data_IF_256393161674
#
_entry.id   IF_256393161674
#
_cell.length_a   1.000
_cell.length_b   1.000
_cell.length_c   1.000
_cell.angle_alpha   90.00
_cell.angle_beta   90.00
_cell.angle_gamma   90.00
#
_symmetry.space_group_name_H-M   'P 1'
#
loop_
_entity.id
_entity.type
_entity.pdbx_description
1 polymer ?
#
# COMPACT_ATOMS: atom_id res chain seq x y z
N UNK A 1 -12.08 34.02 10.19
CA UNK A 1 -12.31 33.46 8.42
C UNK A 1 -11.88 31.73 8.25
N UNK A 2 -12.60 30.85 7.72
CA UNK A 2 -12.05 29.68 7.35
C UNK A 2 -10.73 30.16 6.44
N UNK A 3 -9.55 29.01 6.59
CA UNK A 3 -8.40 29.18 6.22
C UNK A 3 -8.34 28.53 5.24
N UNK A 4 -9.40 28.07 4.40
CA UNK A 4 -9.87 27.09 2.82
C UNK A 4 -10.78 27.70 2.37
N UNK A 5 -10.47 26.76 0.86
CA UNK A 5 -11.43 27.37 0.17
C UNK A 5 -12.62 26.18 0.25
N UNK A 6 -13.50 27.24 0.11
CA UNK A 6 -15.11 25.88 -0.07
C UNK A 6 -15.54 25.36 -1.01
N UNK A 7 -14.98 25.73 -2.35
CA UNK A 7 -15.19 24.93 -3.59
C UNK A 7 -16.69 24.93 -3.74
N UNK A 8 -17.43 25.55 -3.54
CA UNK A 8 -19.25 25.39 -3.78
C UNK A 8 -19.49 23.94 -3.53
N UNK A 9 -19.01 23.71 -2.09
CA UNK A 9 -19.07 22.21 -1.86
C UNK A 9 -19.68 21.86 -0.19
N UNK A 10 -20.18 20.93 0.23
CA UNK A 10 -20.58 20.83 1.99
C UNK A 10 -18.99 19.90 1.88
N UNK A 11 -19.29 20.29 3.74
CA UNK A 11 -17.62 19.89 3.94
C UNK A 11 -17.18 18.06 3.91
N UNK A 12 -18.20 17.48 3.73
CA UNK A 12 -18.04 15.77 3.45
C UNK A 12 -17.48 15.94 1.68
N UNK A 13 -18.71 16.57 1.10
CA UNK A 13 -18.57 16.56 -0.63
C UNK A 13 -17.15 17.20 -0.59
N UNK A 14 -16.48 18.34 -0.03
CA UNK A 14 -15.19 18.89 -0.42
C UNK A 14 -13.76 17.94 0.29
N UNK A 15 -14.56 16.92 1.22
CA UNK A 15 -13.32 16.22 1.49
C UNK A 15 -12.96 14.97 0.83
N UNK A 16 -14.35 14.51 0.18
CA UNK A 16 -14.13 13.35 -0.39
C UNK A 16 -13.39 14.01 -2.21
N UNK A 17 -13.56 14.69 -2.48
CA UNK A 17 -12.90 15.48 -4.06
C UNK A 17 -11.72 15.19 -3.69
N UNK A 18 -11.43 16.34 -2.53
CA UNK A 18 -9.62 16.57 -2.16
C UNK A 18 -9.10 14.98 -2.00
N UNK A 19 -9.38 13.78 -1.30
CA UNK A 19 -9.21 12.59 -1.10
C UNK A 19 -8.69 12.08 -2.39
N UNK A 20 -9.92 12.33 -3.16
CA UNK A 20 -10.16 11.18 -4.62
C UNK A 20 -8.98 12.33 -5.33
N UNK A 21 -8.80 13.06 -5.76
CA UNK A 21 -7.44 14.10 -6.04
C UNK A 21 -6.28 13.84 -5.79
N UNK A 22 -6.09 13.92 -4.65
CA UNK A 22 -5.03 13.73 -4.12
C UNK A 22 -4.17 12.44 -4.10
N UNK A 23 -5.31 11.18 -4.23
CA UNK A 23 -4.88 9.54 -4.20
C UNK A 23 -4.69 9.75 -5.74
N UNK A 24 -5.37 10.52 -6.46
CA UNK A 24 -5.16 10.11 -8.30
C UNK A 24 -3.43 10.93 -8.56
N UNK A 25 -3.51 12.21 -8.15
CA UNK A 25 -2.00 12.90 -8.24
C UNK A 25 -0.96 11.73 -8.06
N UNK A 26 -0.96 11.40 -6.48
CA UNK A 26 -0.17 10.53 -6.02
C UNK A 26 0.43 9.28 -6.87
N UNK A 27 -0.85 8.75 -7.28
CA UNK A 27 -0.96 7.32 -8.50
C UNK A 27 -0.51 7.39 -9.51
N UNK A 28 -1.08 8.00 -10.12
CA UNK A 28 -0.38 8.67 -11.72
C UNK A 28 0.61 9.77 -12.15
N UNK A 29 0.98 10.65 -11.20
CA UNK A 29 2.19 11.67 -10.93
C UNK A 29 1.84 13.15 -11.58
N UNK A 30 0.00 12.61 -12.13
CA UNK A 30 -0.11 13.99 -12.54
C UNK A 30 -1.60 14.50 -13.10
N UNK A 31 -2.35 15.22 -12.68
CA UNK A 31 -3.90 15.23 -13.05
C UNK A 31 -4.10 16.65 -13.56
N UNK A 32 -5.16 17.21 -14.23
CA UNK A 32 -5.96 18.30 -14.87
C UNK A 32 -7.05 18.56 -14.12
N UNK A 33 -7.02 19.65 -13.15
CA UNK A 33 -8.62 20.38 -12.52
C UNK A 33 -7.58 21.97 -12.57
N UNK A 34 -9.21 22.32 -12.39
CA UNK A 34 -9.06 23.80 -11.80
C UNK A 34 -8.12 24.65 -11.10
N UNK A 35 -7.41 25.53 -11.22
CA UNK A 35 -6.24 25.86 -10.33
C UNK A 35 -6.54 26.56 -8.84
N UNK A 36 -8.32 26.84 -8.66
CA UNK A 36 -8.51 26.83 -7.05
C UNK A 36 -8.38 25.41 -5.89
N UNK A 37 -8.75 24.10 -7.34
CA UNK A 37 -8.81 22.80 -6.24
C UNK A 37 -7.31 22.32 -6.45
N UNK A 38 -6.28 22.82 -7.43
CA UNK A 38 -4.84 23.06 -7.16
C UNK A 38 -4.54 23.24 -5.98
N UNK A 39 -4.43 24.56 -5.75
CA UNK A 39 -4.04 25.26 -4.39
C UNK A 39 -4.26 24.77 -3.83
N UNK A 40 -5.83 24.27 -2.94
CA UNK A 40 -6.31 23.31 -1.80
C UNK A 40 -5.37 21.78 -2.09
N UNK A 41 -5.29 20.74 -3.03
CA UNK A 41 -4.92 19.55 -3.16
C UNK A 41 -3.52 19.72 -2.86
N UNK A 42 -2.48 20.80 -3.27
CA UNK A 42 -1.30 20.86 -3.32
C UNK A 42 -0.45 20.88 -1.30
N UNK A 43 -1.39 21.66 -0.46
CA UNK A 43 -1.33 21.31 0.48
C UNK A 43 -1.90 20.04 1.29
N UNK A 44 -2.48 19.40 1.10
CA UNK A 44 -2.47 18.15 1.56
C UNK A 44 -1.93 17.22 0.95
N UNK A 45 -1.05 16.96 -0.22
CA UNK A 45 -0.07 16.73 -1.08
C UNK A 45 1.40 16.70 -0.70
N UNK A 46 1.14 17.89 -0.68
CA UNK A 46 2.93 18.17 0.31
C UNK A 46 2.98 17.79 1.95
N UNK A 47 2.09 17.64 2.32
CA UNK A 47 1.72 17.27 4.10
C UNK A 47 2.05 15.77 3.94
N UNK A 48 1.82 15.15 2.97
CA UNK A 48 1.98 13.50 3.07
C UNK A 48 3.33 13.27 2.25
N UNK A 49 4.21 13.90 1.35
CA UNK A 49 5.44 13.66 1.24
C UNK A 49 5.68 13.81 1.76
N UNK A 50 6.00 15.23 2.46
CA UNK A 50 6.71 15.26 3.77
C UNK A 50 6.85 14.36 5.02
N UNK A 51 5.76 13.78 5.14
CA UNK A 51 5.32 13.10 6.51
C UNK A 51 6.20 11.90 5.93
N UNK A 52 6.07 11.04 4.66
CA UNK A 52 6.21 10.12 4.17
C UNK A 52 8.00 10.12 3.90
N UNK A 53 8.42 11.24 3.68
CA UNK A 53 10.32 11.80 3.22
C UNK A 53 10.47 11.22 4.89
N UNK A 54 10.18 12.02 5.61
CA UNK A 54 10.65 11.71 6.93
C UNK A 54 11.07 10.37 7.68
N UNK A 55 9.86 9.51 7.08
CA UNK A 55 9.64 8.01 7.76
C UNK A 55 10.01 7.26 7.09
N UNK A 56 10.75 7.85 5.92
CA UNK A 56 11.22 6.46 4.88
C UNK A 56 12.35 5.63 5.21
N UNK A 57 13.18 5.74 5.62
CA UNK A 57 14.20 5.17 6.39
C UNK A 57 13.72 4.52 7.50
N UNK A 58 12.75 5.12 8.18
CA UNK A 58 12.65 4.47 9.87
C UNK A 58 12.20 3.19 9.99
N UNK A 59 12.59 2.30 9.72
CA UNK A 59 12.60 0.88 9.82
C UNK A 59 13.72 -0.07 10.46
N UNK A 60 13.90 -1.20 10.93
CA UNK A 60 14.47 -2.11 11.58
C UNK A 60 14.39 -3.49 10.25
N UNK A 61 16.17 -4.24 10.33
CA UNK A 61 15.96 -5.25 9.83
C UNK A 61 15.89 -6.53 11.01
N UNK A 62 15.12 -7.34 10.91
CA UNK A 62 14.67 -8.15 12.01
C UNK A 62 14.57 -9.64 11.16
N UNK A 63 15.33 -10.90 11.75
CA UNK A 63 15.14 -12.30 11.16
C UNK A 63 14.04 -12.44 11.18
N UNK A 64 13.22 -13.16 10.94
CA UNK A 64 11.76 -14.18 11.03
C UNK A 64 11.77 -15.67 10.85
N UNK A 65 11.65 -16.29 11.24
CA UNK A 65 11.35 -17.50 10.61
C UNK A 65 10.18 -17.73 10.15
N UNK A 66 10.50 -18.24 8.72
CA UNK A 66 9.55 -18.44 7.49
C UNK A 66 9.80 -19.89 7.26
N UNK A 67 7.89 -19.98 7.45
CA UNK A 67 7.83 -21.18 6.63
C UNK A 67 8.02 -21.67 5.15
N UNK A 68 8.67 -22.38 4.64
CA UNK A 68 8.61 -22.16 3.22
C UNK A 68 8.52 -23.49 2.49
N UNK A 69 7.18 -23.41 1.59
CA UNK A 69 7.17 -25.27 1.31
C UNK A 69 8.68 -25.58 0.19
N UNK A 70 8.55 -26.58 0.68
CA UNK A 70 9.83 -27.62 0.01
C UNK A 70 9.70 -27.95 -1.06
N UNK A 71 10.62 -27.82 -2.43
CA UNK A 71 10.33 -28.41 -3.47
C UNK A 71 11.40 -29.26 -4.17
N UNK A 72 11.10 -29.60 -4.25
CA UNK A 72 12.44 -31.35 -5.15
C UNK A 72 12.99 -30.45 -6.23
N UNK A 73 13.71 -31.23 -6.75
CA UNK A 73 14.31 -30.80 -7.67
C UNK A 73 14.16 -30.35 -9.16
N UNK A 74 12.92 -30.37 -9.06
CA UNK A 74 11.91 -30.24 -10.90
C UNK A 74 11.15 -28.81 -9.99
N UNK A 75 11.08 -28.41 -9.09
CA UNK A 75 10.81 -26.92 -8.52
C UNK A 75 9.31 -27.52 -8.25
N UNK A 76 8.94 -28.38 -8.13
CA UNK A 76 7.53 -28.90 -7.43
C UNK A 76 7.57 -28.79 -6.25
N UNK A 77 6.33 -29.04 -5.63
CA UNK A 77 6.50 -28.48 -3.94
C UNK A 77 5.95 -29.94 -3.60
N UNK A 78 7.14 -30.51 -2.76
CA UNK A 78 7.31 -31.68 -2.15
C UNK A 78 5.77 -31.58 -0.96
N UNK A 79 5.05 -32.96 -0.80
CA UNK A 79 3.95 -33.48 -0.37
C UNK A 79 3.79 -34.98 0.26
N UNK A 80 3.46 -34.52 1.50
CA UNK A 80 3.32 -36.32 2.30
C UNK A 80 2.39 -36.44 2.88
N UNK A 81 1.43 -38.06 2.60
CA UNK A 81 0.69 -38.49 3.24
C UNK A 81 0.55 -38.24 4.20
N UNK A 82 -0.31 -37.54 5.12
CA UNK A 82 -0.88 -37.79 6.56
C UNK A 82 -2.10 -38.08 6.93
N UNK A 83 -2.40 -39.31 7.49
CA UNK A 83 -3.79 -39.57 7.88
C UNK A 83 -4.79 -39.95 6.24
N UNK A 84 -4.24 -40.62 5.25
CA UNK A 84 -4.72 -40.49 3.93
C UNK A 84 -4.55 -38.76 3.39
N UNK A 85 -4.32 -37.32 3.81
CA UNK A 85 -4.60 -36.83 2.72
C UNK A 85 -2.89 -36.06 2.52
N UNK A 86 -2.67 -35.44 1.46
CA UNK A 86 -1.30 -35.04 1.00
C UNK A 86 -1.65 -33.80 1.54
N UNK A 87 -0.69 -33.24 2.46
CA UNK A 87 -0.19 -32.53 3.31
C UNK A 87 1.43 -31.65 2.84
N UNK A 88 1.58 -30.20 2.29
CA UNK A 88 2.76 -29.89 1.63
C UNK A 88 3.48 -29.61 2.84
N UNK A 89 5.18 -30.33 2.98
CA UNK A 89 5.75 -30.37 3.62
C UNK A 89 6.45 -29.09 3.88
N UNK A 90 6.88 -28.14 4.82
CA UNK A 90 7.85 -26.88 5.00
C UNK A 90 8.98 -26.90 5.61
N UNK A 91 9.87 -26.35 5.15
CA UNK A 91 10.83 -26.20 6.05
C UNK A 91 11.00 -24.74 6.47
N UNK A 92 11.63 -24.46 7.44
CA UNK A 92 11.76 -23.23 8.45
C UNK A 92 12.87 -22.61 7.87
N UNK A 93 13.02 -21.99 7.19
CA UNK A 93 13.89 -20.59 6.82
C UNK A 93 13.75 -19.59 7.37
N UNK A 94 15.33 -19.16 7.91
CA UNK A 94 15.62 -17.62 8.96
C UNK A 94 15.36 -16.34 7.73
N UNK A 95 14.49 -15.85 7.70
CA UNK A 95 14.29 -14.66 6.05
C UNK A 95 13.97 -13.54 6.98
N UNK A 96 15.73 -12.27 6.43
CA UNK A 96 15.49 -10.83 6.82
C UNK A 96 14.45 -10.16 6.63
N UNK A 97 13.67 -9.54 7.33
CA UNK A 97 12.38 -8.54 6.70
C UNK A 97 12.81 -7.21 7.41
N UNK A 98 12.13 -6.27 6.70
CA UNK A 98 12.12 -5.03 7.03
C UNK A 98 11.07 -4.38 7.87
N UNK A 99 10.66 -4.04 9.49
CA UNK A 99 9.88 -4.15 10.08
C UNK A 99 10.02 -2.13 10.26
N UNK A 100 8.85 -2.06 10.15
CA UNK A 100 8.37 -0.76 10.88
C UNK A 100 8.84 -0.50 11.93
N UNK A 101 9.42 0.69 12.33
CA UNK A 101 9.34 1.37 13.85
C UNK A 101 7.86 1.71 14.29
N UNK A 102 7.40 2.30 15.15
CA UNK A 102 6.55 2.75 15.56
C UNK A 102 5.99 4.04 14.75
N UNK A 103 7.12 5.10 14.47
CA UNK A 103 6.76 6.06 14.06
C UNK A 103 6.48 6.05 12.37
N UNK A 104 6.95 5.07 12.05
CA UNK A 104 7.00 5.18 10.63
C UNK A 104 5.62 4.34 10.38
N UNK A 105 5.27 3.58 11.27
CA UNK A 105 4.10 3.07 10.90
C UNK A 105 2.81 3.85 11.56
N UNK A 106 2.75 5.14 12.55
CA UNK A 106 1.75 5.83 12.49
C UNK A 106 2.05 6.73 10.92
N UNK A 107 3.00 7.16 11.07
CA UNK A 107 3.27 7.99 9.63
C UNK A 107 2.23 7.46 8.18
N UNK A 108 2.39 5.90 8.18
CA UNK A 108 1.34 5.26 7.63
C UNK A 108 0.03 5.28 7.53
N UNK A 109 -0.26 4.97 8.90
CA UNK A 109 -1.81 4.73 9.30
C UNK A 109 -2.63 6.69 8.74
N UNK A 110 -1.45 7.17 9.33
CA UNK A 110 -1.95 8.94 8.79
C UNK A 110 -2.46 9.03 7.39
N UNK A 111 -1.28 8.50 6.99
CA UNK A 111 -1.50 8.86 4.92
C UNK A 111 -2.87 7.86 4.61
N UNK A 112 -3.32 6.65 5.11
CA UNK A 112 -3.65 5.85 4.57
C UNK A 112 -5.31 6.30 5.44
N UNK A 113 -5.12 7.39 6.44
CA UNK A 113 -6.83 8.36 6.75
C UNK A 113 -7.23 9.02 5.36
N UNK A 114 -6.31 9.46 4.83
CA UNK A 114 -6.62 10.37 3.56
C UNK A 114 -6.69 10.31 2.04
N UNK A 115 -5.48 9.12 1.96
CA UNK A 115 -5.41 8.15 0.46
C UNK A 115 -6.27 6.58 0.73
N UNK A 116 -7.44 7.49 -0.48
CA UNK A 116 -8.19 5.88 -0.96
C UNK A 116 -7.38 4.32 -1.70
N UNK A 117 -7.74 3.87 -1.20
CA UNK A 117 -7.62 2.25 -1.89
C UNK A 117 -7.48 2.19 -3.33
N UNK A 118 -6.45 2.47 -4.19
CA UNK A 118 -6.32 1.72 -5.89
C UNK A 118 -6.15 0.47 -6.18
N UNK A 119 -7.50 -0.26 -6.72
CA UNK A 119 -7.25 -1.49 -7.18
C UNK A 119 -6.90 -1.62 -8.45
N UNK A 120 -5.67 -2.48 -8.86
CA UNK A 120 -5.26 -2.65 -9.50
C UNK A 120 -6.01 -3.69 -10.39
N UNK A 121 -6.73 -3.69 -11.65
CA UNK A 121 -6.88 -4.48 -12.15
C UNK A 121 -6.29 -5.56 -13.27
N UNK A 122 -5.98 -6.90 -12.91
CA UNK A 122 -4.94 -7.25 -14.01
C UNK A 122 -5.47 -7.26 -14.98
N UNK A 123 -4.24 -6.95 -16.20
CA UNK A 123 -5.10 -7.14 -17.66
C UNK A 123 -5.05 -8.86 -18.42
N UNK A 124 -5.67 -8.92 -19.07
CA UNK A 124 -6.27 -9.91 -18.90
C UNK A 124 -5.11 -10.90 -19.65
N UNK A 125 -3.79 -10.32 -19.75
CA UNK A 125 -2.35 -11.84 -19.46
C UNK A 125 -1.87 -11.76 -18.71
N UNK A 126 -2.50 -11.34 -17.42
CA UNK A 126 -2.00 -11.48 -16.20
C UNK A 126 -2.94 -12.58 -15.39
N UNK A 127 -4.10 -12.51 -15.71
CA UNK A 127 -5.58 -13.31 -15.35
C UNK A 127 -4.97 -14.80 -15.14
N UNK A 128 -4.24 -15.41 -16.12
CA UNK A 128 -4.64 -16.97 -16.16
C UNK A 128 -3.23 -17.39 -15.16
N UNK A 129 -3.23 -17.16 -13.94
CA UNK A 129 -3.04 -18.27 -13.08
C UNK A 129 -3.46 -19.85 -13.19
N UNK A 130 -3.12 -20.06 -13.92
CA UNK A 130 -3.84 -21.62 -14.12
C UNK A 130 -3.74 -22.75 -12.46
N UNK A 131 -4.73 -22.84 -12.34
CA UNK A 131 -4.77 -23.35 -10.84
C UNK A 131 -4.40 -24.67 -11.16
#
# INVERSE_FOLDING_TARGET
MAGYRKLGRTSNQRKAMIRSQVTALLYHGHIKTTETRAKEIRKVAEGLIALAVKEKDNFETVTVSAKVAKKDAEGKRVKEVVNGKKVTVYDEVQKEIKKDKPSRLHARRQMLKVLYDVTEVPTAAAGKKKN
#
